data_IF_620897410838
#
_entry.id   IF_620897410838
#
_cell.length_a   1.000
_cell.length_b   1.000
_cell.length_c   1.000
_cell.angle_alpha   90.00
_cell.angle_beta   90.00
_cell.angle_gamma   90.00
#
_symmetry.space_group_name_H-M   'P 1'
#
loop_
_entity.id
_entity.type
_entity.pdbx_description
1 polymer ?
#
# COMPACT_ATOMS: atom_id res chain seq x y z
N UNK A 1 -12.06 3.63 -2.93
CA UNK A 1 -12.20 5.13 -2.19
C UNK A 1 -11.41 5.93 -2.72
N UNK A 2 -12.09 6.92 -2.55
CA UNK A 2 -11.64 8.38 -3.23
C UNK A 2 -10.49 9.20 -2.20
N UNK A 3 -9.64 9.15 -2.70
CA UNK A 3 -8.26 10.63 -1.56
C UNK A 3 -8.90 11.52 -1.94
N UNK A 4 -8.66 12.08 -0.45
CA UNK A 4 -9.67 13.74 -0.41
C UNK A 4 -8.52 14.41 -0.15
N UNK A 5 -7.23 14.38 0.69
CA UNK A 5 -6.04 14.80 1.42
C UNK A 5 -4.65 13.97 1.41
N UNK A 6 -3.68 14.20 0.89
CA UNK A 6 -2.46 13.65 1.16
C UNK A 6 -1.69 15.00 2.82
N UNK A 7 -2.09 14.18 3.64
CA UNK A 7 -1.73 14.20 5.00
C UNK A 7 0.41 14.40 5.44
N UNK A 8 0.69 13.23 4.33
CA UNK A 8 1.95 13.03 4.65
C UNK A 8 2.56 12.51 3.31
N UNK A 9 3.57 12.82 2.70
CA UNK A 9 4.02 11.71 1.51
C UNK A 9 5.75 12.20 2.08
N UNK A 10 6.25 10.63 1.99
CA UNK A 10 7.65 10.41 2.07
C UNK A 10 7.95 9.63 1.25
N UNK A 11 9.62 9.11 1.00
CA UNK A 11 9.69 7.77 0.23
C UNK A 11 9.55 7.25 0.86
N UNK A 12 9.79 6.30 2.20
CA UNK A 12 9.20 5.31 2.79
C UNK A 12 7.58 5.25 3.09
N UNK A 13 6.93 6.26 3.46
CA UNK A 13 5.54 6.05 3.39
C UNK A 13 4.66 7.18 2.82
N UNK A 14 3.60 7.22 2.60
CA UNK A 14 2.19 7.94 2.13
C UNK A 14 1.00 8.24 3.60
N UNK A 15 0.66 8.54 3.94
CA UNK A 15 -0.41 9.28 4.58
C UNK A 15 -1.90 9.98 3.84
N UNK A 16 -3.05 9.53 3.92
CA UNK A 16 -3.33 10.36 3.18
C UNK A 16 -4.84 10.18 4.26
N UNK A 17 -6.44 10.66 3.50
CA UNK A 17 -7.70 10.71 3.94
C UNK A 17 -8.48 10.11 2.73
N UNK A 18 -9.57 9.08 3.18
CA UNK A 18 -10.93 9.25 2.23
C UNK A 18 -11.83 10.02 2.91
N UNK A 19 -13.07 10.19 2.82
CA UNK A 19 -14.14 10.35 3.12
C UNK A 19 -14.79 10.09 4.85
N UNK A 20 -14.41 8.72 4.85
CA UNK A 20 -13.92 8.14 6.01
C UNK A 20 -13.36 7.29 6.99
N UNK A 21 -12.62 7.62 6.40
CA UNK A 21 -11.43 7.10 7.40
C UNK A 21 -9.63 7.24 6.50
N UNK A 22 -9.00 7.17 8.01
CA UNK A 22 -7.33 7.71 7.31
C UNK A 22 -6.71 6.12 7.00
N UNK A 23 -5.28 6.05 6.25
CA UNK A 23 -4.49 5.48 5.95
C UNK A 23 -3.04 5.99 6.10
N UNK A 24 -2.50 4.34 6.28
CA UNK A 24 -1.27 4.38 6.55
C UNK A 24 -0.67 4.07 5.20
N UNK A 25 -0.10 4.04 4.74
CA UNK A 25 0.79 3.16 2.92
C UNK A 25 2.23 2.94 3.76
N UNK A 26 2.64 1.84 3.98
CA UNK A 26 3.82 2.09 3.52
C UNK A 26 4.61 1.76 2.28
N UNK A 27 5.32 2.10 2.21
CA UNK A 27 6.60 1.63 1.04
C UNK A 27 7.96 1.18 0.75
N UNK A 28 8.07 0.62 2.07
CA UNK A 28 8.90 -0.29 2.57
C UNK A 28 8.66 -1.78 2.00
N UNK A 29 9.40 -2.53 1.38
CA UNK A 29 9.59 -3.69 0.60
C UNK A 29 9.02 -4.93 1.93
N UNK A 30 7.68 -5.60 1.86
CA UNK A 30 7.51 -6.66 2.83
C UNK A 30 8.98 -7.27 2.99
N UNK A 31 9.54 -7.52 4.23
CA UNK A 31 10.68 -8.61 4.72
C UNK A 31 11.26 -9.93 3.89
N UNK A 32 9.86 -10.47 3.61
CA UNK A 32 9.77 -11.88 2.49
C UNK A 32 10.18 -11.54 1.09
N UNK A 33 9.86 -10.46 0.75
CA UNK A 33 9.59 -10.02 -0.55
C UNK A 33 10.85 -9.99 -1.39
N UNK A 34 11.78 -10.12 -0.56
CA UNK A 34 13.64 -10.55 -1.68
C UNK A 34 13.56 -11.85 -1.79
N UNK A 35 13.03 -12.71 -1.09
CA UNK A 35 13.09 -14.05 -1.20
C UNK A 35 12.21 -15.23 -2.09
N UNK A 36 11.76 -14.69 -2.64
CA UNK A 36 10.42 -15.06 -3.10
C UNK A 36 10.82 -14.63 -4.84
N UNK A 37 11.49 -14.87 -5.91
CA UNK A 37 10.94 -14.98 -7.24
C UNK A 37 9.23 -14.99 -7.24
N UNK A 38 7.93 -14.25 -7.52
CA UNK A 38 6.67 -14.69 -7.35
C UNK A 38 6.35 -15.80 -7.95
N UNK A 39 5.51 -16.74 -7.63
CA UNK A 39 4.79 -17.69 -8.31
C UNK A 39 3.69 -17.07 -8.96
N UNK A 40 3.35 -16.77 -10.73
CA UNK A 40 2.79 -16.23 -11.25
C UNK A 40 1.06 -16.73 -11.62
N UNK A 41 0.61 -16.60 -10.18
CA UNK A 41 -0.70 -17.03 -9.75
C UNK A 41 -1.11 -16.21 -9.08
N UNK A 42 -1.83 -15.22 -9.71
CA UNK A 42 -2.84 -14.02 -9.63
C UNK A 42 -4.11 -14.86 -8.94
N UNK A 43 -4.10 -15.18 -7.63
CA UNK A 43 -5.48 -16.05 -7.46
C UNK A 43 -6.34 -14.78 -7.61
N UNK A 44 -7.28 -14.68 -8.55
CA UNK A 44 -8.57 -14.33 -8.36
C UNK A 44 -9.66 -14.48 -7.61
N UNK A 45 -9.88 -13.30 -6.66
CA UNK A 45 -10.55 -14.02 -5.39
C UNK A 45 -12.34 -12.90 -5.69
N UNK A 46 -13.23 -13.63 -5.78
CA UNK A 46 -14.67 -13.12 -6.24
C UNK A 46 -15.01 -12.39 -5.80
#
# INVERSE_FOLDING_TARGET
SRVVAILEESEDCVRFETQNSHYHLSMSPFPLAAVSPLPVRLAACA
#
